data_IF_462866164854
#
_entry.id   IF_462866164854
#
_cell.length_a   1.000
_cell.length_b   1.000
_cell.length_c   1.000
_cell.angle_alpha   90.00
_cell.angle_beta   90.00
_cell.angle_gamma   90.00
#
_symmetry.space_group_name_H-M   'P 1'
#
loop_
_entity.id
_entity.type
_entity.pdbx_description
1 polymer ?
#
# COMPACT_ATOMS: atom_id res chain seq x y z
N UNK A 1 18.50 -14.47 -0.49
CA UNK A 1 17.43 -14.80 -0.84
C UNK A 1 17.17 -13.09 -1.51
N UNK A 2 16.97 -13.25 -2.95
CA UNK A 2 16.53 -12.21 -3.53
C UNK A 2 15.05 -11.30 -3.10
N UNK A 3 15.00 -10.24 -2.75
CA UNK A 3 13.35 -9.80 -2.63
C UNK A 3 12.88 -9.64 -3.96
N UNK A 4 11.39 -9.89 -3.92
CA UNK A 4 10.71 -9.72 -5.36
C UNK A 4 10.12 -8.95 -4.98
N UNK A 5 9.54 -8.07 -6.76
CA UNK A 5 8.16 -7.55 -6.14
C UNK A 5 6.63 -8.19 -5.84
N UNK A 6 6.98 -9.79 -5.96
CA UNK A 6 5.66 -10.19 -5.69
C UNK A 6 5.64 -9.94 -3.81
N UNK A 7 7.03 -10.49 -3.51
CA UNK A 7 7.20 -10.57 -1.91
C UNK A 7 6.58 -9.06 -1.23
N UNK A 8 7.04 -8.16 -1.80
CA UNK A 8 6.67 -6.87 -1.92
C UNK A 8 5.29 -6.45 -1.52
N UNK A 9 4.74 -7.16 -2.78
CA UNK A 9 3.03 -6.71 -3.21
C UNK A 9 2.34 -7.64 -2.11
N UNK A 10 2.69 -9.06 -1.66
CA UNK A 10 2.00 -9.39 -0.86
C UNK A 10 1.97 -8.87 0.85
N UNK A 11 3.52 -8.28 1.28
CA UNK A 11 3.57 -7.37 2.42
C UNK A 11 2.83 -5.85 2.67
N UNK A 12 2.96 -5.56 1.35
CA UNK A 12 2.17 -4.18 1.44
C UNK A 12 0.57 -4.68 1.73
N UNK A 13 -0.14 -5.34 1.06
CA UNK A 13 -1.40 -6.16 1.14
C UNK A 13 -1.88 -6.47 2.87
N UNK A 14 -0.82 -7.34 2.99
CA UNK A 14 -0.75 -7.51 4.80
C UNK A 14 -1.19 -6.35 5.60
N UNK A 15 -0.08 -5.16 5.07
CA UNK A 15 0.32 -3.86 6.28
C UNK A 15 -1.12 -3.24 5.64
N UNK A 16 -1.53 -3.26 4.74
CA UNK A 16 -2.58 -2.22 4.24
C UNK A 16 -4.23 -2.73 5.19
N UNK A 17 -3.86 -4.17 5.00
CA UNK A 17 -5.27 -5.09 5.30
C UNK A 17 -5.16 -5.00 7.06
N UNK A 18 -3.72 -4.71 7.81
CA UNK A 18 -3.76 -4.52 9.38
C UNK A 18 -4.17 -3.46 9.55
N UNK A 19 -3.67 -2.63 9.39
CA UNK A 19 -3.39 -0.95 9.29
C UNK A 19 -4.95 -0.24 8.83
N UNK A 20 -5.63 -0.98 8.20
CA UNK A 20 -6.77 -0.39 7.32
C UNK A 20 -7.10 0.75 6.58
N UNK A 21 -5.97 1.74 7.21
CA UNK A 21 -5.50 2.39 5.61
C UNK A 21 -4.40 2.90 5.89
N UNK A 22 -3.40 3.39 4.71
CA UNK A 22 -2.25 3.39 4.76
C UNK A 22 -1.47 4.55 3.34
N UNK A 23 -1.15 5.65 3.49
CA UNK A 23 -0.45 6.42 2.79
C UNK A 23 0.24 5.83 1.79
N UNK A 24 0.44 6.14 0.59
CA UNK A 24 1.52 6.04 -0.31
C UNK A 24 2.87 6.45 0.22
N UNK A 25 2.67 7.79 0.82
CA UNK A 25 4.49 7.97 1.78
C UNK A 25 4.84 6.89 3.03
N UNK A 26 3.85 6.77 3.87
CA UNK A 26 4.05 5.43 4.67
C UNK A 26 4.42 4.37 4.53
N UNK A 27 3.95 4.19 3.31
CA UNK A 27 4.38 2.70 2.55
C UNK A 27 5.52 2.48 2.02
N UNK A 28 6.00 3.80 1.12
CA UNK A 28 6.79 3.88 0.54
C UNK A 28 8.28 4.47 1.21
N UNK A 29 8.57 4.83 2.94
CA UNK A 29 9.34 4.64 3.73
C UNK A 29 9.34 3.44 4.10
N UNK A 30 8.41 2.93 4.60
CA UNK A 30 8.37 1.28 4.76
C UNK A 30 8.95 0.00 3.85
N UNK A 31 9.00 0.42 2.93
CA UNK A 31 9.60 0.08 1.75
C UNK A 31 11.06 -0.07 1.58
N UNK A 32 11.37 1.55 1.52
CA UNK A 32 12.57 1.57 1.68
C UNK A 32 13.77 1.13 2.57
N UNK A 33 12.68 1.48 4.09
CA UNK A 33 13.62 1.02 5.35
C UNK A 33 13.79 -0.22 5.25
N UNK A 34 12.78 -1.62 4.91
CA UNK A 34 12.79 -2.58 4.54
C UNK A 34 13.37 -3.70 3.81
N UNK A 35 12.98 -3.31 2.29
CA UNK A 35 13.33 -4.03 1.68
C UNK A 35 14.45 -3.08 0.65
N UNK A 36 14.55 -1.66 0.53
CA UNK A 36 15.48 -0.92 0.34
C UNK A 36 14.94 -0.15 -0.98
N UNK A 37 15.61 1.13 -1.60
CA UNK A 37 15.25 2.12 -2.39
C UNK A 37 15.15 1.44 -3.79
N UNK A 38 15.54 0.09 -4.18
CA UNK A 38 15.84 0.05 -5.08
C UNK A 38 14.19 -0.06 -5.89
N UNK A 39 13.50 -0.26 -4.79
CA UNK A 39 11.68 -0.40 -5.17
C UNK A 39 10.42 0.64 -5.08
N UNK A 40 11.72 1.80 -4.81
CA UNK A 40 11.28 2.98 -5.28
C UNK A 40 11.65 3.64 -6.52
N UNK A 41 11.07 4.84 -6.23
CA UNK A 41 11.74 5.64 -7.16
C UNK A 41 11.01 7.14 -7.01
N UNK A 42 11.88 8.40 -7.59
CA UNK A 42 11.16 9.59 -7.22
C UNK A 42 10.86 10.19 -8.61
N UNK A 43 9.16 10.50 -8.04
CA UNK A 43 8.84 11.10 -9.60
C UNK A 43 9.45 12.73 -9.88
N UNK A 44 9.47 13.52 -11.08
CA UNK A 44 9.39 14.50 -11.77
C UNK A 44 9.52 15.69 -10.59
N UNK A 45 8.19 15.46 -9.52
CA UNK A 45 7.96 16.46 -8.50
C UNK A 45 8.96 15.91 -6.94
N UNK A 46 9.83 15.46 -7.13
CA UNK A 46 9.99 14.87 -5.45
C UNK A 46 9.83 14.02 -5.15
N UNK A 47 8.66 13.47 -4.94
CA UNK A 47 7.95 12.58 -4.21
C UNK A 47 8.26 11.37 -4.93
N UNK A 48 8.85 10.57 -3.43
CA UNK A 48 8.72 9.04 -3.48
C UNK A 48 7.55 8.05 -3.98
N UNK A 49 7.47 7.31 -4.78
CA UNK A 49 7.20 6.10 -5.17
C UNK A 49 7.08 4.81 -5.66
N UNK A 50 6.29 4.08 -5.34
CA UNK A 50 6.51 2.44 -5.43
C UNK A 50 6.73 2.01 -7.38
N UNK A 51 7.92 1.30 -7.11
CA UNK A 51 8.05 0.96 -8.73
C UNK A 51 6.88 0.10 -9.34
N UNK A 52 6.64 0.22 -10.53
CA UNK A 52 5.27 0.06 -11.37
C UNK A 52 5.60 -1.48 -11.05
N UNK A 53 6.19 -2.62 -11.05
CA UNK A 53 6.28 -3.93 -10.67
C UNK A 53 5.65 -4.36 -9.69
N UNK A 54 5.97 -3.63 -8.51
CA UNK A 54 5.55 -3.68 -7.55
C UNK A 54 3.86 -3.96 -7.34
N UNK A 55 3.83 -2.36 -7.60
CA UNK A 55 2.03 -2.03 -7.87
C UNK A 55 1.64 -3.22 -9.15
N UNK A 56 1.97 -3.66 -10.03
CA UNK A 56 1.56 -4.58 -10.77
C UNK A 56 1.13 -5.95 -10.04
N UNK A 57 2.23 -6.66 -9.52
CA UNK A 57 1.94 -7.80 -8.66
C UNK A 57 0.96 -7.44 -7.18
N UNK A 58 0.76 -6.04 -6.20
CA UNK A 58 0.26 -5.74 -5.49
C UNK A 58 -1.13 -5.79 -6.27
N UNK A 59 -1.86 -5.09 -7.43
CA UNK A 59 -2.96 -5.25 -7.66
C UNK A 59 -3.48 -6.92 -8.28
N UNK A 60 -2.70 -7.92 -8.34
CA UNK A 60 -2.95 -9.16 -8.74
C UNK A 60 -3.65 -9.54 -7.54
N UNK A 61 -2.22 -9.38 -6.17
CA UNK A 61 -2.25 -10.06 -4.93
C UNK A 61 -4.11 -9.54 -3.93
N UNK A 62 -4.18 -8.42 -4.21
CA UNK A 62 -5.56 -8.06 -3.19
C UNK A 62 -6.31 -8.07 -3.99
N UNK A 63 -6.99 -8.41 -5.31
CA UNK A 63 -8.15 -8.41 -6.02
C UNK A 63 -9.25 -7.89 -5.84
N UNK A 64 -9.18 -6.48 -5.23
CA UNK A 64 -10.01 -5.22 -4.93
C UNK A 64 -10.44 -5.76 -3.53
N UNK A 65 -9.72 -6.38 -2.59
CA UNK A 65 -9.92 -6.05 -1.41
C UNK A 65 -9.22 -4.74 -0.49
N UNK A 66 -8.24 -3.90 -1.58
CA UNK A 66 -7.96 -2.65 -1.14
C UNK A 66 -8.23 -2.25 -1.67
N UNK A 67 -8.79 -1.16 -1.30
CA UNK A 67 -9.11 0.35 -2.52
C UNK A 67 -8.29 1.17 -2.37
N UNK A 68 -7.92 2.66 -3.39
CA UNK A 68 -7.05 3.70 -3.36
C UNK A 68 -7.96 4.71 -3.68
N UNK A 69 -7.51 5.55 -2.76
CA UNK A 69 -7.79 7.11 -2.76
C UNK A 69 -7.02 7.84 -3.47
N UNK A 70 -7.47 8.49 -4.64
CA UNK A 70 -6.91 9.36 -5.46
C UNK A 70 -6.18 11.12 -5.00
N UNK A 71 -7.36 11.28 -3.55
CA UNK A 71 -7.08 12.56 -3.26
C UNK A 71 -6.06 12.44 -2.16
N UNK A 72 -5.90 11.83 -1.17
CA UNK A 72 -5.13 10.94 0.05
C UNK A 72 -3.82 10.43 -0.64
N UNK A 73 -3.91 10.04 -1.51
CA UNK A 73 -3.05 8.86 -2.17
C UNK A 73 -2.76 7.94 -1.36
N UNK A 74 -3.59 7.57 -0.92
CA UNK A 74 -4.09 6.28 0.60
C UNK A 74 -4.55 5.10 -0.09
N UNK A 75 -4.24 3.44 0.26
CA UNK A 75 -5.02 2.44 0.24
C UNK A 75 -5.76 2.61 1.92
N UNK A 76 -6.80 1.69 1.32
CA UNK A 76 -7.85 1.56 2.66
C UNK A 76 -8.55 0.36 2.43
N UNK A 77 -9.02 -0.55 3.34
CA UNK A 77 -9.98 -1.51 2.79
C UNK A 77 -11.25 -1.20 3.60
N UNK A 78 -11.68 -0.81 2.96
CA UNK A 78 -13.56 -0.35 3.35
C UNK A 78 -13.77 -2.07 4.09
N UNK A 79 -13.49 -1.86 5.20
CA UNK A 79 -14.46 -2.43 6.27
C UNK A 79 -15.94 -2.45 6.02
N UNK A 80 -17.09 -3.47 5.92
CA UNK A 80 -18.16 -3.25 5.89
C UNK A 80 -18.09 -2.86 7.42
N UNK A 81 -19.28 -1.62 7.67
CA UNK A 81 -19.44 -0.82 8.85
C UNK A 81 -20.09 -1.92 9.93
N UNK A 82 -19.27 -2.22 10.67
CA UNK A 82 -19.96 -2.82 11.94
C UNK A 82 -20.85 -1.28 12.03
N UNK A 83 -22.16 -2.12 12.15
CA UNK A 83 -23.25 -0.87 12.01
C UNK A 83 -22.86 -0.67 13.89
N UNK A 84 -22.66 0.63 14.37
CA UNK A 84 -22.59 0.90 15.62
C UNK A 84 -23.09 2.60 15.36
N UNK A 85 -24.42 2.30 15.27
CA UNK A 85 -25.24 3.18 15.50
C UNK A 85 -25.60 2.53 17.35
N UNK A 86 -24.31 3.80 18.13
CA UNK A 86 -24.60 4.37 19.16
C UNK A 86 -25.11 5.41 19.20
N UNK A 87 -25.99 6.23 19.36
CA UNK A 87 -26.08 7.40 19.95
C UNK A 87 -26.34 6.80 21.19
N UNK A 88 -25.70 8.08 21.98
CA UNK A 88 -25.85 8.60 23.39
C UNK A 88 -25.46 10.34 23.59
#
# INVERSE_FOLDING_TARGET
>A
MSTTAADIATWMTDIITTERRVTQTDMVDAIEAKFGSEWIYVNDNGHPSIDRAVLKEFRKAHRGAVKWDREDRAWYVEDEPTADTSAE
#
